data_IF_900458564108
#
_entry.id   IF_900458564108
#
_cell.length_a   1.000
_cell.length_b   1.000
_cell.length_c   1.000
_cell.angle_alpha   90.00
_cell.angle_beta   90.00
_cell.angle_gamma   90.00
#
_symmetry.space_group_name_H-M   'P 1'
#
loop_
_entity.id
_entity.type
_entity.pdbx_description
1 polymer ?
#
# COMPACT_ATOMS: atom_id res chain seq x y z
N UNK A 1 -6.36 -5.10 -27.59
CA UNK A 1 -7.80 -4.48 -27.14
C UNK A 1 -8.73 -4.60 -28.14
N UNK A 2 -9.53 -3.73 -28.74
CA UNK A 2 -10.38 -3.74 -29.57
C UNK A 2 -10.54 -4.81 -30.28
N UNK A 3 -9.90 -5.75 -31.09
CA UNK A 3 -10.32 -7.18 -31.36
C UNK A 3 -10.11 -8.65 -30.23
N UNK A 4 -9.95 -8.08 -29.15
CA UNK A 4 -9.96 -9.36 -28.05
C UNK A 4 -10.92 -9.06 -27.46
N UNK A 5 -12.26 -8.42 -27.29
CA UNK A 5 -13.01 -8.06 -26.54
C UNK A 5 -14.27 -9.04 -26.76
N UNK A 6 -15.36 -9.53 -26.14
CA UNK A 6 -16.04 -10.51 -26.24
C UNK A 6 -17.77 -9.55 -25.93
N UNK A 7 -17.49 -7.92 -26.07
CA UNK A 7 -18.38 -7.16 -25.90
C UNK A 7 -18.46 -6.00 -26.53
N UNK A 8 -19.21 -5.04 -27.07
CA UNK A 8 -18.75 -3.76 -27.64
C UNK A 8 -17.67 -2.76 -27.43
N UNK A 9 -16.61 -2.61 -28.15
CA UNK A 9 -16.38 -1.49 -27.60
C UNK A 9 -16.46 -0.66 -27.69
N UNK A 10 -16.01 0.68 -26.73
CA UNK A 10 -16.64 1.69 -26.29
C UNK A 10 -15.12 2.46 -25.65
N UNK A 11 -14.82 3.86 -25.90
CA UNK A 11 -13.84 4.37 -25.32
C UNK A 11 -14.07 5.25 -24.29
N UNK A 12 -15.19 5.34 -24.36
CA UNK A 12 -15.97 6.58 -22.95
C UNK A 12 -15.97 5.42 -21.29
N UNK A 13 -16.27 4.17 -22.24
CA UNK A 13 -16.30 3.47 -21.01
C UNK A 13 -14.98 2.93 -20.34
N UNK A 14 -13.83 3.20 -21.34
CA UNK A 14 -12.28 2.51 -21.08
C UNK A 14 -11.96 3.97 -20.08
N UNK A 15 -12.18 5.26 -20.68
CA UNK A 15 -11.34 6.23 -19.95
C UNK A 15 -12.69 6.41 -18.34
N UNK A 16 -14.08 5.99 -18.19
CA UNK A 16 -14.81 5.63 -17.10
C UNK A 16 -13.69 4.53 -15.83
N UNK A 17 -13.20 3.60 -16.65
CA UNK A 17 -12.54 2.48 -15.88
C UNK A 17 -11.33 3.14 -15.65
N UNK A 18 -10.56 3.97 -16.49
CA UNK A 18 -9.45 4.40 -15.52
C UNK A 18 -9.50 5.85 -14.86
N UNK A 19 -10.41 6.50 -15.59
CA UNK A 19 -10.68 6.84 -13.21
C UNK A 19 -10.68 6.17 -11.98
N UNK A 20 -11.83 4.85 -12.36
CA UNK A 20 -11.64 4.26 -11.21
C UNK A 20 -10.51 4.13 -10.67
N UNK A 21 -9.28 3.28 -11.78
CA UNK A 21 -8.08 2.93 -11.47
C UNK A 21 -7.27 4.01 -10.64
N UNK A 22 -7.27 5.25 -11.47
CA UNK A 22 -6.66 6.26 -10.92
C UNK A 22 -7.05 6.36 -9.32
N UNK A 23 -7.87 6.22 -8.64
CA UNK A 23 -8.79 6.58 -7.15
C UNK A 23 -7.98 5.22 -6.25
N UNK A 24 -7.17 4.12 -7.13
CA UNK A 24 -6.37 3.29 -6.18
C UNK A 24 -5.28 3.97 -5.75
N UNK A 25 -4.31 4.80 -6.62
CA UNK A 25 -3.07 4.89 -6.43
C UNK A 25 -3.01 6.53 -5.30
N UNK A 26 -4.40 7.37 -5.21
CA UNK A 26 -4.26 8.44 -4.55
C UNK A 26 -5.11 9.09 -4.62
N UNK A 27 -6.31 9.52 -3.67
CA UNK A 27 -6.91 10.71 -3.69
C UNK A 27 -7.16 11.00 -2.42
N UNK A 28 -8.00 12.30 -2.07
CA UNK A 28 -7.91 13.12 -0.74
C UNK A 28 -9.16 12.50 0.18
N UNK A 29 -9.25 11.06 -0.36
CA UNK A 29 -11.14 10.82 0.23
C UNK A 29 -10.18 9.75 1.31
N UNK A 30 -8.90 8.48 0.66
CA UNK A 30 -8.96 7.23 0.90
C UNK A 30 -7.92 7.20 0.64
N UNK A 31 -6.73 6.61 1.67
CA UNK A 31 -5.11 6.61 1.61
C UNK A 31 -4.63 5.67 -0.03
N UNK A 32 -4.11 5.77 -0.09
CA UNK A 32 -3.33 5.08 -1.49
C UNK A 32 -3.09 3.91 -0.79
N UNK A 33 -3.31 2.53 -1.74
CA UNK A 33 -2.78 1.37 -1.20
C UNK A 33 -0.88 1.29 -1.01
N UNK A 34 -0.49 0.38 -0.06
CA UNK A 34 0.78 -0.16 0.08
C UNK A 34 1.76 0.21 -1.18
N UNK A 35 2.25 0.38 -1.87
CA UNK A 35 3.78 0.15 -2.75
C UNK A 35 2.85 0.90 -4.11
N UNK A 36 1.92 1.34 -3.89
CA UNK A 36 0.92 1.66 -5.27
C UNK A 36 1.27 3.04 -5.02
N UNK A 37 2.64 3.59 -5.43
CA UNK A 37 2.74 5.23 -6.14
C UNK A 37 3.04 5.26 -7.13
N UNK A 38 2.49 6.95 -8.12
CA UNK A 38 3.00 6.91 -9.21
C UNK A 38 4.30 6.79 -9.74
N UNK A 39 5.34 7.89 -8.38
CA UNK A 39 6.26 7.35 -8.85
C UNK A 39 7.17 6.17 -9.13
N UNK A 40 6.36 4.96 -8.56
CA UNK A 40 6.58 3.79 -9.08
C UNK A 40 5.91 2.87 -10.12
N UNK A 41 5.86 3.85 -10.61
CA UNK A 41 5.30 3.42 -12.44
C UNK A 41 3.83 2.23 -11.87
N UNK A 42 3.18 3.12 -10.95
CA UNK A 42 1.58 2.31 -11.00
C UNK A 42 0.49 2.03 -11.67
N UNK A 43 0.58 3.20 -12.13
CA UNK A 43 -0.11 3.56 -13.29
C UNK A 43 -0.13 3.13 -14.74
N UNK A 44 1.53 2.26 -14.90
CA UNK A 44 1.68 1.24 -16.34
C UNK A 44 1.02 0.26 -15.54
N UNK A 45 1.29 -0.25 -14.27
CA UNK A 45 1.18 -1.58 -13.43
C UNK A 45 -0.65 -1.86 -13.59
N UNK A 46 -1.27 -0.73 -13.37
CA UNK A 46 -3.21 -0.49 -13.48
C UNK A 46 -3.34 -1.00 -14.97
N UNK A 47 -2.95 -0.53 -15.71
CA UNK A 47 -3.07 -0.10 -17.01
C UNK A 47 -3.00 -1.38 -18.20
N UNK A 48 -1.15 -2.15 -17.66
CA UNK A 48 -1.15 -3.60 -18.15
C UNK A 48 -2.47 -4.41 -17.41
N UNK A 49 -2.37 -4.09 -16.15
CA UNK A 49 -3.44 -5.41 -15.31
C UNK A 49 -4.86 -5.44 -16.21
N UNK A 50 -4.97 -3.95 -16.23
CA UNK A 50 -6.67 -3.85 -17.14
C UNK A 50 -6.40 -4.61 -18.59
N UNK A 51 -5.32 -3.85 -19.80
CA UNK A 51 -5.64 -5.00 -20.74
C UNK A 51 -5.26 -6.40 -20.66
N UNK A 52 -4.59 -6.86 -19.48
CA UNK A 52 -4.54 -8.40 -19.27
C UNK A 52 -6.15 -9.01 -19.25
N UNK A 53 -7.14 -7.86 -18.25
CA UNK A 53 -7.92 -8.74 -17.42
C UNK A 53 -9.35 -8.60 -18.47
N UNK A 54 -9.33 -7.06 -19.13
CA UNK A 54 -10.23 -6.72 -19.78
C UNK A 54 -11.27 -7.76 -20.71
N UNK A 55 -10.37 -8.61 -21.65
CA UNK A 55 -10.75 -9.74 -22.83
C UNK A 55 -11.26 -10.38 -22.12
N UNK A 56 -10.97 -11.10 -21.03
CA UNK A 56 -11.61 -11.84 -19.91
C UNK A 56 -13.05 -11.87 -19.02
N UNK A 57 -13.56 -10.19 -18.95
CA UNK A 57 -14.34 -9.95 -18.62
C UNK A 57 -15.87 -9.73 -20.06
N UNK A 58 -16.99 -10.05 -19.26
CA UNK A 58 -18.56 -9.86 -19.86
C UNK A 58 -18.52 -8.51 -19.91
N UNK A 59 -17.92 -7.69 -19.40
CA UNK A 59 -18.27 -5.88 -19.44
C UNK A 59 -17.08 -5.02 -18.75
N UNK A 60 -17.54 -3.84 -18.97
CA UNK A 60 -16.70 -2.71 -18.50
C UNK A 60 -16.34 -2.79 -16.75
N UNK A 61 -15.59 -2.29 -15.74
CA UNK A 61 -15.41 -2.54 -14.73
C UNK A 61 -16.29 -1.35 -13.87
N UNK A 62 -16.78 -0.22 -14.29
CA UNK A 62 -17.25 1.17 -14.23
C UNK A 62 -18.62 1.12 -15.12
N UNK A 63 -20.12 1.30 -14.61
CA UNK A 63 -21.30 1.06 -14.93
C UNK A 63 -21.42 2.54 -14.76
N UNK A 64 -21.26 3.96 -15.11
CA UNK A 64 -22.09 5.17 -14.87
C UNK A 64 -22.02 5.63 -13.38
N UNK A 65 -21.24 5.59 -12.74
CA UNK A 65 -20.54 5.71 -11.35
C UNK A 65 -20.93 4.42 -10.36
N UNK A 66 -21.29 3.28 -11.34
CA UNK A 66 -21.78 2.04 -10.64
C UNK A 66 -20.54 1.26 -10.92
N UNK A 67 -19.75 0.78 -9.85
CA UNK A 67 -18.86 -0.55 -9.99
C UNK A 67 -19.12 -1.43 -10.08
N UNK A 68 -18.87 -2.52 -10.91
CA UNK A 68 -19.49 -3.93 -11.13
C UNK A 68 -18.58 -5.00 -10.19
N UNK A 69 -18.38 -5.25 -9.01
CA UNK A 69 -17.86 -5.60 -8.35
C UNK A 69 -17.40 -7.16 -8.49
N UNK A 70 -18.09 -8.03 -9.21
CA UNK A 70 -17.64 -9.54 -9.54
C UNK A 70 -16.53 -9.19 -10.21
N UNK A 71 -16.46 -8.15 -11.38
CA UNK A 71 -15.52 -7.72 -12.39
C UNK A 71 -14.42 -6.87 -11.78
N UNK A 72 -14.97 -6.30 -10.91
CA UNK A 72 -13.72 -5.85 -10.65
C UNK A 72 -13.08 -6.45 -9.20
N UNK A 73 -13.49 -7.25 -8.61
CA UNK A 73 -13.02 -8.12 -7.73
C UNK A 73 -11.98 -9.43 -8.94
N UNK A 74 -12.11 -9.68 -9.84
CA UNK A 74 -11.28 -10.18 -11.13
C UNK A 74 -9.96 -9.31 -11.52
N UNK A 75 -10.50 -8.00 -11.69
CA UNK A 75 -9.26 -6.83 -11.70
C UNK A 75 -7.95 -6.85 -10.22
N UNK A 76 -8.83 -6.97 -9.01
CA UNK A 76 -8.11 -7.01 -8.58
C UNK A 76 -7.33 -8.21 -7.94
N UNK A 77 -7.91 -9.22 -8.30
CA UNK A 77 -6.82 -10.36 -7.79
C UNK A 77 -5.95 -10.81 -8.67
N UNK A 78 -6.05 -10.44 -9.92
CA UNK A 78 -4.92 -9.83 -10.77
C UNK A 78 -3.78 -8.56 -9.85
N UNK A 79 -4.12 -7.60 -9.82
CA UNK A 79 -3.60 -6.34 -9.70
C UNK A 79 -2.45 -7.31 -7.92
N UNK A 80 -3.34 -7.58 -7.05
CA UNK A 80 -2.80 -8.49 -5.90
C UNK A 80 -1.33 -9.09 -6.16
N UNK A 81 -1.36 -9.79 -7.15
CA UNK A 81 -0.29 -10.31 -7.57
C UNK A 81 1.26 -9.76 -7.23
N UNK A 82 0.75 -8.06 -7.31
CA UNK A 82 1.99 -6.98 -7.72
C UNK A 82 2.69 -7.26 -6.00
N UNK A 83 1.60 -7.25 -5.06
CA UNK A 83 2.36 -7.52 -3.76
C UNK A 83 3.20 -8.21 -3.11
N UNK A 84 2.85 -9.56 -3.58
CA UNK A 84 3.68 -10.60 -3.51
C UNK A 84 4.87 -10.49 -4.10
N UNK A 85 5.07 -10.67 -5.51
CA UNK A 85 6.12 -10.39 -6.73
C UNK A 85 6.90 -9.48 -5.58
N UNK A 86 6.94 -7.97 -5.63
CA UNK A 86 7.31 -6.98 -4.54
C UNK A 86 7.77 -7.44 -3.53
N UNK A 87 6.86 -8.10 -2.56
CA UNK A 87 7.61 -8.65 -1.38
C UNK A 87 8.87 -10.04 -1.72
N UNK A 88 8.56 -10.91 -2.76
CA UNK A 88 9.65 -11.55 -2.72
C UNK A 88 11.10 -11.07 -3.53
N UNK A 89 10.80 -10.12 -4.08
CA UNK A 89 11.76 -9.28 -4.53
C UNK A 89 12.83 -8.43 -3.87
N UNK A 90 12.25 -7.93 -3.15
CA UNK A 90 12.58 -7.42 -1.15
C UNK A 90 13.61 -8.47 -0.38
N UNK A 91 12.81 -9.41 0.17
CA UNK A 91 13.36 -10.61 0.53
C UNK A 91 14.48 -11.34 0.29
N UNK A 92 14.45 -11.26 -1.25
CA UNK A 92 15.72 -11.86 -1.92
C UNK A 92 16.72 -10.93 -1.87
N UNK A 93 16.52 -9.44 -2.19
CA UNK A 93 17.34 -8.53 -2.24
C UNK A 93 18.15 -8.93 -0.40
N UNK A 94 17.21 -8.67 0.44
CA UNK A 94 17.76 -8.91 1.91
C UNK A 94 18.63 -10.15 2.14
N UNK A 95 18.21 -11.11 1.78
CA UNK A 95 18.91 -12.26 1.66
C UNK A 95 20.21 -12.38 0.87
N UNK A 96 20.41 -11.84 0.03
CA UNK A 96 21.82 -11.67 -0.63
C UNK A 96 22.37 -10.58 0.29
N UNK A 97 21.90 -9.34 0.75
CA UNK A 97 23.06 -8.54 1.36
C UNK A 97 23.55 -9.27 2.38
N UNK A 98 22.68 -10.37 3.19
CA UNK A 98 23.18 -10.86 4.54
C UNK A 98 23.95 -11.96 4.11
N UNK A 99 24.12 -12.52 2.99
CA UNK A 99 24.83 -13.51 2.80
C UNK A 99 26.17 -12.33 2.43
N UNK A 100 26.11 -11.22 1.63
CA UNK A 100 27.28 -11.02 1.66
C UNK A 100 27.92 -9.99 2.64
N UNK A 101 27.52 -9.69 3.69
CA UNK A 101 27.85 -9.54 5.38
C UNK A 101 28.05 -10.35 5.89
N UNK A 102 28.17 -11.62 5.32
CA UNK A 102 28.30 -13.04 6.15
C UNK A 102 29.90 -13.20 5.79
N UNK A 103 30.18 -13.13 4.53
CA UNK A 103 31.63 -13.52 3.81
C UNK A 103 32.49 -12.32 4.62
N UNK A 104 33.62 -13.29 4.99
CA UNK A 104 35.06 -12.65 6.00
C UNK A 104 35.78 -11.21 5.06
N UNK A 105 36.30 -10.79 4.89
CA UNK A 105 37.19 -9.67 4.22
C UNK A 105 37.99 -10.61 3.45
N UNK A 106 38.65 -11.61 4.14
CA UNK A 106 39.39 -12.41 3.30
C UNK A 106 39.69 -13.16 2.58
N UNK A 107 38.35 -13.75 2.17
CA UNK A 107 37.89 -14.22 0.88
C UNK A 107 37.54 -13.37 -0.06
N UNK A 108 37.57 -12.18 -0.14
CA UNK A 108 37.64 -11.07 -1.08
C UNK A 108 39.09 -10.77 -1.98
N UNK A 109 39.91 -11.85 -2.00
CA UNK A 109 40.74 -11.82 -3.04
C UNK A 109 41.71 -12.75 -3.45
N UNK A 110 41.13 -13.17 -4.79
CA UNK A 110 42.22 -14.43 -5.05
C UNK A 110 41.34 -14.76 -6.63
N UNK A 111 41.50 -13.66 -7.66
CA UNK A 111 41.96 -14.05 -9.24
C UNK A 111 42.56 -13.14 -9.56
N UNK A 112 44.00 -13.66 -9.17
CA UNK A 112 45.32 -13.19 -10.18
C UNK A 112 46.76 -14.27 -9.80
N UNK A 113 46.39 -15.28 -10.44
CA UNK A 113 47.55 -16.11 -10.71
C UNK A 113 47.10 -17.23 -11.50
N UNK A 114 46.94 -17.49 -12.59
CA UNK A 114 48.59 -17.49 -13.51
C UNK A 114 47.58 -18.00 -15.32
N UNK A 115 48.18 -16.99 -16.14
CA UNK A 115 49.53 -17.71 -16.72
C UNK A 115 49.47 -16.58 -18.24
N UNK A 116 50.75 -16.25 -17.92
CA UNK A 116 51.21 -15.56 -19.20
C UNK A 116 51.45 -16.35 -20.39
N UNK A 117 50.67 -15.74 -21.60
CA UNK A 117 51.49 -15.90 -22.81
C UNK A 117 50.65 -15.24 -23.85
N UNK A 118 51.64 -14.16 -24.05
CA UNK A 118 51.56 -13.29 -25.14
C UNK A 118 50.50 -13.62 -26.63
N UNK A 119 49.73 -13.14 -27.01
CA UNK A 119 49.67 -12.44 -28.00
C UNK A 119 48.58 -11.53 -28.65
N UNK A 120 49.12 -10.48 -28.95
CA UNK A 120 48.48 -9.13 -29.58
C UNK A 120 48.17 -9.50 -30.67
N UNK A 121 46.46 -9.87 -31.32
CA UNK A 121 46.00 -9.25 -32.78
C UNK A 121 44.89 -9.13 -33.06
N UNK A 122 44.97 -7.87 -33.76
CA UNK A 122 43.84 -6.93 -33.45
C UNK A 122 42.72 -7.84 -34.31
N UNK A 123 41.37 -6.68 -34.57
CA UNK A 123 40.29 -6.46 -34.73
C UNK A 123 38.91 -7.17 -35.22
N UNK A 124 37.70 -6.70 -35.40
CA UNK A 124 36.39 -6.95 -35.40
C UNK A 124 35.58 -8.26 -35.15
N UNK A 125 35.01 -8.14 -34.16
CA UNK A 125 33.07 -8.00 -34.85
C UNK A 125 32.21 -7.34 -33.50
N UNK A 126 31.61 -6.29 -33.69
CA UNK A 126 30.70 -5.49 -33.18
C UNK A 126 29.03 -6.52 -33.39
N UNK A 127 28.48 -7.50 -32.03
CA UNK A 127 27.03 -7.45 -32.21
C UNK A 127 27.32 -7.65 -30.44
N UNK A 128 26.58 -7.37 -29.54
CA UNK A 128 24.89 -6.87 -29.48
C UNK A 128 25.13 -6.01 -27.70
N UNK A 129 23.54 -5.42 -28.44
CA UNK A 129 22.88 -4.48 -27.59
C UNK A 129 23.23 -5.12 -25.08
N UNK A 130 23.53 -4.25 -24.39
CA UNK A 130 22.81 -4.18 -23.49
C UNK A 130 22.82 -2.43 -22.57
N UNK A 131 21.62 -2.27 -22.70
CA UNK A 131 21.62 -0.84 -22.19
C UNK A 131 21.15 -1.36 -20.56
N UNK A 132 22.40 -1.25 -19.80
CA UNK A 132 22.83 -0.80 -18.36
C UNK A 132 22.56 0.21 -17.84
N UNK A 133 21.20 0.48 -17.44
CA UNK A 133 20.80 1.77 -17.02
C UNK A 133 21.58 1.73 -15.44
N UNK A 134 22.69 2.38 -15.39
CA UNK A 134 23.98 2.85 -14.04
C UNK A 134 22.78 3.50 -13.03
N UNK A 135 22.38 2.59 -12.35
CA UNK A 135 21.67 3.59 -10.90
C UNK A 135 22.95 3.56 -10.06
N UNK A 136 22.79 5.37 -9.30
CA UNK A 136 23.62 5.89 -8.55
C UNK A 136 23.43 5.77 -7.09
N UNK A 137 24.34 4.89 -6.02
CA UNK A 137 23.72 4.01 -5.05
C UNK A 137 23.49 4.85 -4.04
N UNK A 138 23.58 7.04 -4.17
CA UNK A 138 23.89 7.53 -3.13
C UNK A 138 22.40 8.32 -2.74
N UNK A 139 20.76 8.18 -2.82
CA UNK A 139 20.18 8.60 -2.53
C UNK A 139 19.31 7.81 -1.46
N UNK A 140 19.10 8.06 0.01
CA UNK A 140 18.14 7.78 0.81
C UNK A 140 18.13 6.17 1.20
N UNK A 141 18.97 5.25 1.78
CA UNK A 141 19.24 4.70 2.58
C UNK A 141 19.26 5.04 4.25
N UNK A 142 18.22 5.73 4.70
CA UNK A 142 17.92 5.75 6.27
C UNK A 142 17.03 5.74 7.07
N UNK A 143 17.12 5.16 7.77
CA UNK A 143 16.12 3.91 8.59
C UNK A 143 15.73 3.05 8.43
N UNK A 144 15.82 1.92 8.70
CA UNK A 144 14.94 1.38 10.03
C UNK A 144 16.35 0.59 10.80
N UNK A 145 16.99 0.85 11.39
CA UNK A 145 18.22 -0.12 12.48
C UNK A 145 18.77 0.24 13.49
N UNK A 146 18.71 1.21 14.33
CA UNK A 146 19.39 1.51 15.12
C UNK A 146 19.53 0.48 16.02
N UNK A 147 21.02 0.30 15.77
CA UNK A 147 22.29 -0.90 16.77
C UNK A 147 22.15 -0.38 18.00
N UNK A 148 21.59 -1.19 19.22
CA UNK A 148 21.64 -0.52 20.27
C UNK A 148 23.45 -0.80 20.46
N UNK A 149 24.03 0.42 20.72
CA UNK A 149 24.96 0.15 21.23
C UNK A 149 25.48 0.18 22.85
N UNK A 150 25.74 -1.31 23.31
CA UNK A 150 26.09 -1.00 24.64
C UNK A 150 27.57 -1.81 25.03
N UNK A 151 28.12 -0.53 25.96
CA UNK A 151 29.39 -1.11 25.90
C UNK A 151 29.54 -1.96 26.69
N UNK A 152 30.65 -2.88 26.87
CA UNK A 152 31.52 -3.57 28.12
C UNK A 152 30.59 -4.08 28.66
N UNK A 153 30.83 -6.08 29.14
CA UNK A 153 31.22 -6.46 29.97
C UNK A 153 29.92 -7.46 30.61
N UNK A 154 30.83 -8.68 30.23
CA UNK A 154 30.48 -10.08 31.24
C UNK A 154 29.54 -11.17 30.13
N UNK A 155 30.23 -12.29 29.96
CA UNK A 155 29.70 -13.58 29.69
C UNK A 155 28.51 -13.99 30.11
N UNK A 156 27.43 -14.14 29.56
CA UNK A 156 26.27 -14.95 30.00
C UNK A 156 25.56 -15.00 28.93
N UNK A 157 24.65 -15.98 28.97
CA UNK A 157 23.55 -16.74 27.81
C UNK A 157 23.19 -16.08 27.19
N UNK A 158 22.91 -16.14 25.56
CA UNK A 158 22.45 -15.18 24.77
C UNK A 158 20.59 -16.44 25.23
N UNK A 159 19.69 -15.67 25.19
CA UNK A 159 18.43 -15.88 25.35
C UNK A 159 17.88 -16.53 24.17
N UNK A 160 17.41 -17.84 23.89
CA UNK A 160 16.48 -18.53 22.66
C UNK A 160 15.43 -17.83 22.34
N UNK A 161 15.11 -17.25 21.31
CA UNK A 161 13.48 -16.66 21.03
C UNK A 161 13.08 -18.25 20.57
N UNK A 162 12.25 -18.47 21.68
CA UNK A 162 11.22 -19.39 21.77
C UNK A 162 9.81 -19.16 20.98
N UNK A 163 10.16 -19.57 19.85
CA UNK A 163 8.83 -18.87 18.88
C UNK A 163 7.87 -19.71 19.53
N UNK A 164 6.63 -19.01 19.93
CA UNK A 164 5.43 -19.36 20.56
C UNK A 164 4.29 -18.86 19.69
N UNK A 165 3.91 -19.54 19.01
CA UNK A 165 2.08 -19.79 18.53
C UNK A 165 1.62 -18.76 18.12
N UNK A 166 0.81 -18.48 17.08
CA UNK A 166 0.04 -19.56 16.59
C UNK A 166 0.56 -19.87 15.06
N UNK A 167 0.28 -21.05 15.21
CA UNK A 167 0.38 -21.63 13.81
C UNK A 167 -0.70 -22.66 13.34
N UNK A 168 -1.14 -22.14 11.99
CA UNK A 168 -2.56 -22.28 11.37
C UNK A 168 -1.60 -23.70 10.78
N UNK A 169 -1.95 -24.86 10.82
CA UNK A 169 -1.60 -26.09 10.55
C UNK A 169 -1.62 -25.81 9.00
N UNK A 170 -0.76 -25.79 7.98
CA UNK A 170 -0.69 -26.10 6.87
C UNK A 170 0.72 -26.50 6.09
N UNK A 171 1.01 -27.31 6.66
CA UNK A 171 2.39 -27.97 6.23
C UNK A 171 2.77 -27.84 5.00
N UNK A 172 2.12 -27.59 3.94
CA UNK A 172 2.29 -27.27 2.45
C UNK A 172 2.36 -25.69 1.96
N UNK A 173 2.38 -24.94 2.75
CA UNK A 173 2.34 -23.79 2.52
C UNK A 173 4.01 -23.22 1.96
N UNK A 174 4.34 -23.00 1.15
CA UNK A 174 5.82 -22.08 0.90
C UNK A 174 6.43 -21.34 1.58
N UNK A 175 7.46 -21.39 2.25
CA UNK A 175 8.60 -20.56 3.09
C UNK A 175 8.09 -19.04 2.77
N UNK A 176 8.22 -18.55 1.64
CA UNK A 176 7.81 -17.49 1.26
C UNK A 176 6.60 -16.76 1.35
N UNK A 177 5.12 -17.82 1.65
CA UNK A 177 3.55 -17.20 1.57
C UNK A 177 3.94 -17.42 3.37
N UNK A 178 4.24 -17.86 3.77
CA UNK A 178 4.54 -17.42 5.51
C UNK A 178 4.97 -16.05 5.77
N UNK A 179 6.14 -15.80 5.11
CA UNK A 179 7.09 -14.79 5.32
C UNK A 179 5.92 -13.47 5.10
N UNK A 180 5.29 -13.74 3.77
CA UNK A 180 4.51 -12.61 3.34
C UNK A 180 3.36 -12.27 4.48
N UNK A 181 2.83 -13.60 5.06
CA UNK A 181 1.63 -13.34 5.57
C UNK A 181 2.22 -12.44 7.39
N UNK A 182 3.28 -13.36 7.50
CA UNK A 182 3.56 -12.36 8.87
C UNK A 182 4.05 -10.98 8.15
N UNK A 183 4.53 -10.88 7.16
CA UNK A 183 4.66 -8.95 7.17
C UNK A 183 3.82 -8.21 7.04
N UNK A 184 2.46 -8.46 6.30
CA UNK A 184 1.23 -8.18 6.75
C UNK A 184 0.84 -7.84 8.03
N UNK A 185 0.94 -9.21 8.47
CA UNK A 185 0.66 -8.91 9.74
C UNK A 185 1.06 -7.98 10.95
N UNK A 186 2.39 -7.54 10.48
CA UNK A 186 3.17 -6.53 11.16
C UNK A 186 2.72 -5.35 11.21
N UNK A 187 2.48 -5.25 9.52
CA UNK A 187 1.99 -3.71 9.12
C UNK A 187 0.54 -3.29 9.46
N UNK A 188 -0.50 -4.86 9.74
CA UNK A 188 -1.60 -4.52 10.37
C UNK A 188 -1.63 -3.83 11.79
N UNK A 189 -0.75 -4.76 12.59
CA UNK A 189 -0.49 -4.76 13.55
C UNK A 189 0.24 -2.75 14.16
N UNK A 190 1.30 -2.60 13.22
CA UNK A 190 2.08 -1.24 13.63
C UNK A 190 1.30 -0.05 13.09
N UNK A 191 0.81 -0.23 12.36
CA UNK A 191 -0.23 1.44 10.98
C UNK A 191 -1.60 1.24 11.08
N UNK A 192 -2.39 0.02 11.59
CA UNK A 192 -3.11 0.04 12.21
C UNK A 192 -3.80 -0.18 13.93
N UNK A 193 -3.06 -0.30 13.97
CA UNK A 193 -3.24 -0.49 15.73
C UNK A 193 -4.19 -1.97 15.94
N UNK A 194 -3.88 -2.99 14.95
CA UNK A 194 -4.60 -4.33 14.77
C UNK A 194 -3.81 -5.06 15.38
N UNK A 195 -3.77 -5.89 16.40
CA UNK A 195 -3.21 -6.94 17.23
C UNK A 195 -3.25 -7.90 16.81
N UNK A 196 -4.54 -8.63 16.78
CA UNK A 196 -5.11 -9.79 16.17
C UNK A 196 -6.04 -9.39 15.08
N UNK A 197 -5.55 -10.34 13.68
CA UNK A 197 -5.92 -9.78 12.61
C UNK A 197 -6.78 -10.84 12.31
N UNK A 198 -8.72 -10.81 12.89
CA UNK A 198 -9.62 -11.71 12.59
C UNK A 198 -10.26 -11.76 11.24
N UNK A 199 -10.97 -12.93 10.59
CA UNK A 199 -11.64 -12.61 9.43
C UNK A 199 -12.88 -11.58 9.46
N UNK A 200 -13.67 -11.14 10.72
CA UNK A 200 -14.67 -9.83 10.60
C UNK A 200 -13.31 -8.80 10.25
N UNK A 201 -12.87 -8.53 10.97
CA UNK A 201 -11.95 -7.31 10.80
C UNK A 201 -11.60 -6.85 9.90
N UNK A 202 -11.09 -8.28 9.12
CA UNK A 202 -10.74 -8.05 7.78
C UNK A 202 -11.52 -7.69 6.43
N UNK A 203 -12.69 -8.36 7.02
CA UNK A 203 -13.97 -8.31 6.03
C UNK A 203 -14.26 -6.89 6.40
N UNK A 204 -14.50 -6.20 7.19
CA UNK A 204 -14.73 -4.79 7.32
C UNK A 204 -13.79 -4.06 7.12
N UNK A 205 -12.25 -4.12 6.93
CA UNK A 205 -11.60 -3.26 6.44
C UNK A 205 -11.75 -3.46 5.13
N UNK A 206 -12.24 -4.78 3.62
CA UNK A 206 -11.98 -4.46 2.68
C UNK A 206 -13.28 -3.91 2.70
N UNK A 207 -14.21 -4.06 3.14
CA UNK A 207 -15.61 -3.40 3.02
C UNK A 207 -15.68 -2.01 3.16
N UNK A 208 -15.02 -1.26 4.15
CA UNK A 208 -15.13 0.02 4.51
C UNK A 208 -14.09 1.00 2.85
N UNK A 209 -13.01 -0.34 2.90
CA UNK A 209 -12.45 0.03 1.79
C UNK A 209 -13.03 0.47 0.11
N UNK A 210 -13.84 -0.98 -0.26
CA UNK A 210 -14.80 -1.07 -1.43
C UNK A 210 -15.59 0.20 -1.27
N UNK A 211 -16.49 0.62 -0.37
CA UNK A 211 -17.67 1.85 -0.01
C UNK A 211 -16.93 2.56 -0.76
N UNK A 212 -15.90 2.60 -0.34
CA UNK A 212 -14.78 4.19 -0.35
C UNK A 212 -14.67 4.70 -1.82
N UNK A 213 -14.48 3.55 -2.46
CA UNK A 213 -13.94 3.52 -3.89
C UNK A 213 -15.55 3.88 -4.73
N UNK A 214 -16.50 3.17 -4.18
CA UNK A 214 -17.97 3.52 -4.66
C UNK A 214 -18.30 5.05 -4.36
N UNK A 215 -17.83 5.29 -3.26
CA UNK A 215 -18.62 6.75 -2.86
C UNK A 215 -17.90 7.78 -3.85
N UNK A 216 -16.64 7.98 -3.68
CA UNK A 216 -15.63 8.68 -4.59
C UNK A 216 -16.06 8.55 -6.35
N UNK A 217 -16.23 7.48 -6.60
CA UNK A 217 -17.01 7.37 -7.99
C UNK A 217 -18.39 8.03 -8.49
N UNK A 218 -19.09 7.71 -7.13
CA UNK A 218 -20.50 8.47 -7.28
C UNK A 218 -20.83 9.76 -7.33
N UNK A 219 -19.17 10.34 -6.53
CA UNK A 219 -18.82 11.84 -6.02
C UNK A 219 -18.85 12.34 -7.23
N UNK A 220 -17.87 12.33 -8.04
CA UNK A 220 -17.81 12.42 -9.68
C UNK A 220 -18.97 12.30 -10.50
N UNK A 221 -19.43 11.45 -10.30
CA UNK A 221 -20.75 11.10 -11.85
C UNK A 221 -22.17 11.86 -11.44
N UNK A 222 -22.45 11.52 -9.36
CA UNK A 222 -23.65 11.79 -9.27
C UNK A 222 -23.84 13.22 -8.12
N UNK A 223 -22.46 13.63 -7.84
CA UNK A 223 -22.62 14.54 -6.51
C UNK A 223 -22.74 13.56 -5.25
N UNK A 224 -21.79 14.46 -3.72
CA UNK A 224 -21.66 13.57 -2.59
C UNK A 224 -23.16 13.10 -2.09
N UNK A 225 -23.41 11.67 -2.40
CA UNK A 225 -24.36 10.58 -1.91
C UNK A 225 -24.07 10.60 -0.42
N UNK A 226 -23.56 10.75 0.63
CA UNK A 226 -23.22 10.59 1.75
C UNK A 226 -22.37 11.84 2.57
N UNK A 227 -23.13 12.87 3.09
CA UNK A 227 -21.96 13.91 4.02
C UNK A 227 -21.53 13.51 5.13
N UNK A 228 -21.92 12.42 6.13
CA UNK A 228 -21.04 12.10 7.01
C UNK A 228 -20.70 10.95 7.00
N UNK A 229 -20.50 10.29 5.90
CA UNK A 229 -19.58 9.12 5.46
C UNK A 229 -18.12 9.33 5.70
N UNK A 230 -17.02 9.16 6.02
CA UNK A 230 -16.20 9.13 6.20
C UNK A 230 -15.05 7.69 5.91
N UNK A 231 -14.01 7.36 5.62
CA UNK A 231 -12.72 6.20 5.42
C UNK A 231 -12.47 6.44 7.12
N UNK A 232 -12.41 5.21 7.68
CA UNK A 232 -12.10 5.43 9.58
C UNK A 232 -10.76 5.13 9.66
N UNK A 233 -10.14 4.76 8.98
CA UNK A 233 -8.58 4.29 9.20
C UNK A 233 -7.82 5.45 8.33
N UNK A 234 -6.66 5.33 8.87
CA UNK A 234 -5.46 6.18 8.79
C UNK A 234 -4.64 5.30 6.88
N UNK A 235 -4.69 4.44 7.10
CA UNK A 235 -4.00 3.34 6.05
C UNK A 235 -5.14 2.47 5.34
N UNK A 236 -4.40 2.17 4.23
CA UNK A 236 -5.80 1.49 3.07
C UNK A 236 -5.18 0.34 3.57
N UNK A 237 -5.69 -1.41 3.29
CA UNK A 237 -5.32 -2.42 3.24
C UNK A 237 -4.75 -2.83 2.27
N UNK A 238 -3.47 -4.11 2.33
CA UNK A 238 -2.98 -4.48 1.13
C UNK A 238 -3.82 -5.26 0.01
N UNK A 239 -3.25 -4.94 -1.29
CA UNK A 239 -3.97 -5.62 -2.57
C UNK A 239 -4.68 -7.19 -2.49
N UNK A 240 -3.09 -7.81 -2.24
CA UNK A 240 -3.81 -9.30 -1.67
C UNK A 240 -4.72 -9.54 -0.60
N UNK A 241 -4.80 -8.53 0.20
CA UNK A 241 -5.83 -8.56 1.04
C UNK A 241 -7.81 -8.02 0.88
N UNK A 242 -7.94 -7.37 -0.60
CA UNK A 242 -8.78 -6.87 -1.10
C UNK A 242 -9.76 -8.22 -1.47
N UNK A 243 -10.56 -8.76 -1.24
CA UNK A 243 -10.63 -10.14 -1.78
C UNK A 243 -12.46 -10.28 -1.37
N UNK A 244 -13.57 -11.29 -1.73
CA UNK A 244 -14.62 -11.58 -1.06
C UNK A 244 -15.29 -10.44 -1.18
N UNK A 245 -15.48 -9.61 -2.21
CA UNK A 245 -16.05 -8.35 -1.88
C UNK A 245 -17.23 -7.77 -3.36
N UNK A 246 -17.31 -9.23 -4.00
CA UNK A 246 -18.29 -8.98 -4.86
C UNK A 246 -19.84 -9.06 -5.14
N UNK A 247 -20.08 -9.85 -3.72
CA UNK A 247 -21.28 -9.55 -3.53
C UNK A 247 -21.89 -8.76 -2.38
N UNK A 248 -20.69 -7.44 -2.01
CA UNK A 248 -20.95 -6.70 -1.05
C UNK A 248 -22.27 -5.70 -1.75
N UNK A 249 -23.38 -4.94 -0.67
CA UNK A 249 -24.12 -4.58 -0.75
C UNK A 249 -24.06 -3.41 -0.27
N UNK A 250 -23.52 -2.15 -1.32
CA UNK A 250 -23.20 -0.93 -0.96
C UNK A 250 -24.73 0.28 -0.95
N UNK A 251 -24.82 0.71 -0.07
CA UNK A 251 -26.33 1.86 0.68
C UNK A 251 -25.08 3.23 1.09
N UNK A 252 -25.84 4.03 0.71
CA UNK A 252 -25.48 5.31 0.92
C UNK A 252 -26.79 6.16 1.97
N UNK A 253 -26.40 6.51 3.69
CA UNK A 253 -27.24 7.54 3.83
C UNK A 253 -27.10 8.40 3.44
N UNK A 254 -27.52 9.19 2.42
CA UNK A 254 -27.32 11.10 2.50
C UNK A 254 -26.58 11.86 3.33
N UNK A 255 -27.09 11.70 4.57
CA UNK A 255 -27.02 12.75 5.71
C UNK A 255 -27.20 13.99 5.68
N UNK A 256 -26.52 14.78 5.89
CA UNK A 256 -26.82 16.54 6.00
C UNK A 256 -25.43 16.96 5.58
N UNK A 257 -24.75 18.34 5.35
CA UNK A 257 -23.76 19.05 5.28
C UNK A 257 -23.99 19.69 6.38
N UNK A 258 -22.14 19.70 7.31
CA UNK A 258 -22.35 20.73 8.33
C UNK A 258 -22.69 21.44 8.17
N UNK A 259 -23.62 22.29 9.49
CA UNK A 259 -23.39 23.92 9.31
C UNK A 259 -21.87 24.78 9.18
N UNK A 260 -21.74 25.36 8.56
CA UNK A 260 -20.37 26.27 8.73
C UNK A 260 -19.64 25.89 10.65
N UNK A 261 -20.42 26.40 11.25
CA UNK A 261 -19.39 26.58 12.22
C UNK A 261 -19.33 25.41 13.13
N UNK A 262 -19.57 24.35 12.97
CA UNK A 262 -20.11 22.85 13.02
C UNK A 262 -19.15 21.91 12.57
N UNK A 263 -18.78 22.58 10.96
CA UNK A 263 -17.48 22.28 10.26
C UNK A 263 -16.25 23.17 10.77
N UNK A 264 -16.24 24.07 11.16
CA UNK A 264 -15.02 24.95 11.25
C UNK A 264 -14.42 24.12 12.79
N UNK A 265 -15.61 23.80 13.82
CA UNK A 265 -15.18 22.68 15.13
C UNK A 265 -14.37 21.78 14.60
N UNK A 266 -15.13 20.94 13.76
CA UNK A 266 -14.11 19.79 13.08
C UNK A 266 -12.90 19.61 12.17
N UNK A 267 -12.82 20.86 11.64
CA UNK A 267 -11.40 21.01 11.10
C UNK A 267 -10.32 21.76 11.43
N UNK A 268 -10.30 22.53 12.13
CA UNK A 268 -9.46 23.74 12.89
C UNK A 268 -8.80 23.28 14.37
N UNK A 269 -7.79 23.30 14.50
CA UNK A 269 -6.93 23.38 15.82
C UNK A 269 -7.32 24.39 16.49
N UNK A 270 -6.80 24.14 17.67
CA UNK A 270 -7.28 25.31 19.01
C UNK A 270 -6.54 26.36 18.97
N UNK A 271 -4.88 26.25 18.26
CA UNK A 271 -4.88 27.87 17.74
C UNK A 271 -5.73 27.96 16.92
N UNK A 272 -6.39 28.05 16.24
CA UNK A 272 -7.21 28.97 15.50
C UNK A 272 -8.40 29.53 15.98
N UNK A 273 -8.78 28.94 17.17
CA UNK A 273 -10.04 29.16 17.73
C UNK A 273 -10.59 30.98 17.21
N UNK A 274 -9.50 31.47 17.49
CA UNK A 274 -10.23 33.28 17.09
C UNK A 274 -11.39 33.25 15.67
N UNK A 275 -10.94 32.71 14.91
CA UNK A 275 -12.13 32.09 13.76
C UNK A 275 -13.84 31.52 14.13
N UNK A 276 -13.73 31.26 15.07
CA UNK A 276 -15.50 30.67 15.72
C UNK A 276 -15.91 31.87 16.31
N UNK A 277 -16.94 31.70 16.67
CA UNK A 277 -17.92 32.55 17.85
C UNK A 277 -17.34 32.14 19.09
N UNK A 278 -17.24 33.62 19.51
CA UNK A 278 -16.60 33.45 21.41
C UNK A 278 -17.26 32.11 22.50
N UNK A 279 -18.59 32.14 22.07
CA UNK A 279 -19.12 30.99 22.87
C UNK A 279 -18.97 29.34 22.19
N UNK A 280 -18.24 28.95 21.24
CA UNK A 280 -17.37 27.71 20.54
C UNK A 280 -16.51 27.55 21.04
N UNK A 281 -15.48 28.72 21.49
CA UNK A 281 -14.11 28.44 21.14
C UNK A 281 -13.56 27.71 22.80
N UNK A 282 -14.23 28.10 23.81
CA UNK A 282 -13.87 27.19 24.93
C UNK A 282 -14.35 25.85 24.96
N UNK A 283 -15.04 25.68 23.77
CA UNK A 283 -15.16 23.86 23.45
C UNK A 283 -13.89 23.14 23.07
N UNK A 284 -12.84 23.82 22.24
CA UNK A 284 -11.22 23.20 22.08
C UNK A 284 -10.37 23.41 22.78
N UNK A 285 -10.60 24.44 23.63
CA UNK A 285 -9.84 24.83 25.04
C UNK A 285 -9.71 24.50 26.18
N UNK A 286 -10.98 24.50 26.35
CA UNK A 286 -11.36 24.06 27.93
C UNK A 286 -11.06 22.96 28.85
N UNK A 287 -10.71 22.53 29.50
CA UNK A 287 -10.16 21.08 30.39
C UNK A 287 -11.47 20.40 30.51
N UNK A 288 -12.33 21.00 31.32
CA UNK A 288 -13.88 20.20 30.85
C UNK A 288 -14.84 20.01 29.95
N UNK A 289 -14.02 20.25 28.59
CA UNK A 289 -14.38 20.32 27.45
C UNK A 289 -15.15 18.74 26.83
N UNK A 290 -16.33 18.50 26.02
CA UNK A 290 -16.48 16.79 26.31
C UNK A 290 -16.09 16.98 24.64
N UNK A 291 -15.11 17.90 23.77
CA UNK A 291 -14.83 17.79 22.98
C UNK A 291 -12.69 17.13 22.96
N UNK A 292 -12.28 17.86 24.04
CA UNK A 292 -11.01 18.39 23.98
C UNK A 292 -10.05 16.90 23.82
N UNK A 293 -10.83 15.49 23.57
CA UNK A 293 -9.46 14.81 23.20
C UNK A 293 -9.97 14.70 21.90
N UNK A 294 -10.59 15.08 21.12
CA UNK A 294 -10.37 15.68 19.30
C UNK A 294 -9.19 16.80 18.96
N UNK A 295 -8.49 17.52 20.36
CA UNK A 295 -8.36 18.37 20.36
C UNK A 295 -6.83 18.37 20.50
N UNK A 296 -5.97 17.17 20.41
CA UNK A 296 -4.12 16.87 21.09
C UNK A 296 -3.49 18.38 20.98
N UNK A 297 -2.86 18.69 21.82
CA UNK A 297 -1.63 19.67 21.49
C UNK A 297 -0.47 18.77 20.43
N UNK A 298 -0.35 17.88 21.08
CA UNK A 298 1.05 17.36 20.16
C UNK A 298 0.10 15.68 19.71
N UNK A 299 0.32 15.39 18.50
CA UNK A 299 -0.26 13.89 17.64
C UNK A 299 1.33 13.62 16.71
N UNK A 300 1.48 12.30 16.62
CA UNK A 300 2.27 11.52 15.84
C UNK A 300 2.14 11.61 14.36
N UNK A 301 2.92 11.92 13.73
CA UNK A 301 3.25 11.57 12.46
C UNK A 301 3.74 10.64 11.82
N UNK A 302 3.40 9.29 10.87
CA UNK A 302 4.00 8.58 10.79
C UNK A 302 4.44 9.44 8.74
N UNK A 303 5.89 9.17 9.33
CA UNK A 303 6.51 9.82 7.83
C UNK A 303 6.91 8.35 6.61
N UNK A 304 6.62 7.76 6.70
CA UNK A 304 6.50 6.13 6.31
C UNK A 304 6.13 6.76 4.80
N UNK A 305 5.07 7.32 4.49
CA UNK A 305 3.80 7.30 3.52
C UNK A 305 4.25 8.42 2.62
N UNK A 306 5.79 9.23 2.60
CA UNK A 306 6.36 10.55 1.83
C UNK A 306 6.65 9.16 0.41
#
# INVERSE_FOLDING_TARGET
>A
MKNQLTFPYNIDKIVDDWILMGFLVGNDFVPHLPHLHINENALLLLWDTYKKILPKLDGYLNESGQINLPRFEIYMAELAKFDFERFAHENDTLKYFDKLHSIPPEECVNENQTDNNNDVHNMDNSNDNDNSVYFDPDKDHSSAYETISAQNGNEEERPVIQSSTILDDNDNEPLIESEFRQHKTHYYREKMNIEQMTSNIMTTNVENYIFALQWILKYYYNGCQSWSWFYPQHYAPYLSDLKNFKDLNIQFDNGKPFRPFEQLLAVLPPTSCDLLPKPLQSLMTDIESPLLQFYPEDFCLDQNEK
#
